data_IF_544089792439
#
_entry.id   IF_544089792439
#
_cell.length_a   1.000
_cell.length_b   1.000
_cell.length_c   1.000
_cell.angle_alpha   90.00
_cell.angle_beta   90.00
_cell.angle_gamma   90.00
#
_symmetry.space_group_name_H-M   'P 1'
#
loop_
_entity.id
_entity.type
_entity.pdbx_description
1 polymer ?
#
# COMPACT_ATOMS: atom_id res chain seq x y z
N UNK A 1 54.95 12.82 -15.77
CA UNK A 1 54.14 12.06 -15.29
C UNK A 1 53.24 12.22 -14.39
N UNK A 2 52.27 13.31 -14.72
CA UNK A 2 51.23 13.62 -13.56
C UNK A 2 50.10 12.81 -12.69
N UNK A 3 50.63 12.00 -11.77
CA UNK A 3 49.29 11.45 -11.47
C UNK A 3 48.17 12.43 -10.90
N UNK A 4 47.24 12.24 -11.50
CA UNK A 4 46.01 12.79 -11.53
C UNK A 4 45.64 12.23 -10.00
N UNK A 5 45.52 12.61 -8.92
CA UNK A 5 45.21 12.18 -7.64
C UNK A 5 43.29 12.52 -7.66
N UNK A 6 42.85 11.20 -8.13
CA UNK A 6 41.33 10.92 -7.73
C UNK A 6 41.21 11.39 -6.24
N UNK A 7 40.51 12.75 -6.06
CA UNK A 7 40.34 13.21 -5.20
C UNK A 7 38.75 12.16 -4.04
N UNK A 8 39.16 11.87 -3.65
CA UNK A 8 38.29 10.53 -3.07
C UNK A 8 36.54 11.83 -2.00
N UNK A 9 37.12 12.51 -2.05
CA UNK A 9 35.85 13.64 -1.46
C UNK A 9 34.82 13.72 -2.94
N UNK A 10 34.83 12.74 -3.81
CA UNK A 10 33.98 12.83 -4.96
C UNK A 10 33.24 11.80 -4.50
N UNK A 11 32.76 11.31 -3.60
CA UNK A 11 32.05 10.45 -2.89
C UNK A 11 30.70 11.25 -3.62
N UNK A 12 30.15 10.26 -4.73
CA UNK A 12 28.82 11.00 -5.07
C UNK A 12 28.25 10.52 -3.96
N UNK A 13 27.46 11.08 -3.32
CA UNK A 13 25.98 10.54 -2.73
C UNK A 13 25.43 9.41 -3.28
N UNK A 14 25.13 8.43 -2.55
CA UNK A 14 24.39 7.27 -4.02
C UNK A 14 22.85 7.37 -3.63
N UNK A 15 23.06 8.24 -4.60
CA UNK A 15 21.57 8.04 -5.57
C UNK A 15 22.08 9.34 -6.48
N UNK A 16 21.78 8.76 -7.98
CA UNK A 16 21.57 9.73 -9.16
C UNK A 16 20.59 11.38 -8.63
N UNK A 17 20.90 12.22 -9.38
CA UNK A 17 20.40 13.50 -9.18
C UNK A 17 18.96 13.52 -8.88
N UNK A 18 18.52 12.32 -8.81
CA UNK A 18 16.65 12.56 -8.35
C UNK A 18 16.72 12.22 -7.03
N UNK A 19 16.57 12.54 -5.95
CA UNK A 19 15.71 12.78 -4.85
C UNK A 19 14.61 11.93 -4.79
N UNK A 20 14.55 10.20 -4.80
CA UNK A 20 13.60 9.20 -4.51
C UNK A 20 12.50 10.21 -2.93
N UNK A 21 11.46 10.43 -3.44
CA UNK A 21 10.57 10.89 -2.24
C UNK A 21 9.93 9.28 -1.68
N UNK A 22 10.20 8.55 -0.92
CA UNK A 22 9.21 7.48 -0.75
C UNK A 22 8.36 8.08 0.20
N UNK A 23 8.58 9.30 1.08
CA UNK A 23 7.69 9.62 1.97
C UNK A 23 6.59 9.87 1.09
N UNK A 24 6.15 10.94 0.32
CA UNK A 24 4.97 10.72 -0.69
C UNK A 24 4.55 9.85 -1.34
N UNK A 25 5.21 8.36 -1.27
CA UNK A 25 4.75 7.22 -1.97
C UNK A 25 3.74 6.72 -0.76
N UNK A 26 4.49 6.53 0.29
CA UNK A 26 3.85 6.27 2.13
C UNK A 26 2.67 6.91 2.05
N UNK A 27 2.13 8.08 1.94
CA UNK A 27 1.36 9.35 1.88
C UNK A 27 0.60 8.66 0.88
N UNK A 28 0.88 8.40 -0.43
CA UNK A 28 -0.18 8.20 -1.42
C UNK A 28 -0.89 6.68 -1.26
N UNK A 29 -0.22 6.18 -1.10
CA UNK A 29 -0.47 4.10 -0.21
C UNK A 29 -1.51 4.54 0.82
N UNK A 30 -1.45 5.29 2.18
CA UNK A 30 -2.14 5.58 3.27
C UNK A 30 -3.48 6.18 2.73
N UNK A 31 -3.38 6.98 1.94
CA UNK A 31 -4.92 8.04 1.18
C UNK A 31 -5.95 6.69 0.30
N UNK A 32 -4.60 6.13 -0.44
CA UNK A 32 -5.40 4.93 -1.39
C UNK A 32 -6.45 4.13 -0.37
N UNK A 33 -5.46 3.64 0.91
CA UNK A 33 -5.97 2.86 1.98
C UNK A 33 -7.32 3.32 2.72
N UNK A 34 -7.32 4.55 3.01
CA UNK A 34 -8.60 5.34 3.90
C UNK A 34 -9.65 5.42 3.32
N UNK A 35 -9.36 6.15 1.85
CA UNK A 35 -10.50 5.83 0.65
C UNK A 35 -11.15 4.84 -0.06
N UNK A 36 -10.05 3.53 0.05
CA UNK A 36 -10.84 2.32 -0.36
C UNK A 36 -10.66 2.28 -1.95
N UNK A 37 -10.24 3.63 -2.45
CA UNK A 37 -10.12 3.95 -3.69
C UNK A 37 -8.67 2.98 -4.37
N UNK A 38 -8.51 2.57 -4.99
CA UNK A 38 -7.16 2.31 -6.08
C UNK A 38 -6.51 3.32 -6.34
N UNK A 39 -5.02 3.44 -6.49
CA UNK A 39 -4.22 4.06 -6.83
C UNK A 39 -3.25 3.12 -7.95
N UNK A 40 -3.28 3.10 -9.41
CA UNK A 40 -2.22 1.78 -10.11
C UNK A 40 -1.12 2.40 -10.56
N UNK A 41 -1.27 3.67 -10.32
CA UNK A 41 0.22 4.63 -10.63
C UNK A 41 0.95 4.46 -9.89
N UNK A 42 0.64 5.06 -8.73
CA UNK A 42 1.48 4.61 -7.79
C UNK A 42 2.07 3.37 -7.16
N UNK A 43 1.39 2.20 -7.30
CA UNK A 43 1.57 0.67 -7.22
C UNK A 43 3.21 0.99 -8.53
N UNK A 44 2.89 1.38 -9.83
CA UNK A 44 3.91 1.16 -10.96
C UNK A 44 5.17 1.97 -10.49
N UNK A 45 4.72 3.40 -9.62
CA UNK A 45 5.82 4.49 -9.60
C UNK A 45 7.01 3.44 -8.34
N UNK A 46 5.91 2.40 -7.28
CA UNK A 46 6.57 2.09 -6.44
C UNK A 46 7.54 1.12 -6.46
N UNK A 47 7.05 0.26 -7.53
CA UNK A 47 7.81 -0.66 -8.11
C UNK A 47 8.95 -0.31 -8.84
N UNK A 48 8.98 0.68 -9.96
CA UNK A 48 10.02 1.65 -10.35
C UNK A 48 11.22 1.67 -9.28
N UNK A 49 10.76 2.59 -7.85
CA UNK A 49 11.47 2.43 -6.93
C UNK A 49 12.20 1.73 -6.32
N UNK A 50 11.21 0.47 -6.12
CA UNK A 50 12.33 -0.57 -5.54
C UNK A 50 13.33 -1.22 -6.60
N UNK A 51 12.84 -1.15 -7.54
CA UNK A 51 13.86 -1.24 -8.76
C UNK A 51 15.57 -0.67 -8.60
N UNK A 52 15.11 0.47 -8.60
CA UNK A 52 16.32 1.29 -8.29
C UNK A 52 16.70 1.18 -7.03
N UNK A 53 16.13 0.88 -6.09
CA UNK A 53 16.97 0.61 -4.77
C UNK A 53 17.57 -0.75 -4.69
N UNK A 54 17.02 -2.10 -5.54
CA UNK A 54 17.86 -3.21 -5.09
C UNK A 54 18.71 -2.88 -5.93
N UNK A 55 18.92 -2.19 -7.57
CA UNK A 55 20.49 -1.63 -8.53
C UNK A 55 20.94 -1.16 -7.23
N UNK A 56 20.97 -0.10 -6.87
CA UNK A 56 22.16 0.67 -5.92
C UNK A 56 22.68 -0.73 -4.74
N UNK A 57 21.44 -0.93 -4.47
CA UNK A 57 22.32 -1.69 -3.06
C UNK A 57 23.11 -3.15 -3.55
N UNK A 58 23.21 -3.47 -4.79
CA UNK A 58 23.88 -4.52 -5.30
C UNK A 58 25.38 -3.81 -5.80
N UNK A 59 25.01 -2.73 -6.45
CA UNK A 59 26.26 -1.70 -6.47
C UNK A 59 26.94 -1.60 -5.45
N UNK A 60 26.24 -0.54 -3.94
CA UNK A 60 27.07 -0.46 -2.72
C UNK A 60 27.78 -2.12 -2.24
N UNK A 61 26.73 -2.86 -2.37
CA UNK A 61 27.48 -4.51 -1.91
C UNK A 61 29.30 -5.04 -2.85
N UNK A 62 28.79 -4.31 -4.00
CA UNK A 62 29.83 -4.88 -4.28
C UNK A 62 31.42 -3.84 -3.83
N UNK A 63 31.07 -1.96 -3.75
CA UNK A 63 31.85 -1.30 -3.02
C UNK A 63 32.55 -1.81 -2.15
N UNK A 64 31.41 -2.00 -0.60
CA UNK A 64 31.80 -2.65 0.40
C UNK A 64 32.98 -3.39 0.29
N UNK A 65 32.90 -4.60 -0.81
CA UNK A 65 33.47 -5.51 -0.98
C UNK A 65 34.75 -5.45 -1.22
N UNK A 66 35.08 -3.92 -2.10
CA UNK A 66 36.36 -3.61 -2.60
C UNK A 66 36.88 -2.68 -1.50
N UNK A 67 36.43 -2.42 -0.69
CA UNK A 67 36.59 -1.41 1.08
C UNK A 67 36.76 -0.39 1.00
N UNK A 68 35.54 -0.14 0.40
CA UNK A 68 35.04 1.34 0.06
C UNK A 68 33.54 1.35 1.58
N UNK A 69 34.09 2.20 1.78
CA UNK A 69 32.97 2.80 3.29
C UNK A 69 31.37 3.27 2.61
N UNK A 70 30.39 1.90 3.01
CA UNK A 70 29.52 2.28 2.19
C UNK A 70 28.21 2.21 3.44
N UNK A 71 28.93 1.71 4.58
CA UNK A 71 27.54 1.23 5.56
C UNK A 71 26.40 1.59 6.06
N UNK A 72 26.34 3.24 6.07
CA UNK A 72 25.45 4.32 6.11
C UNK A 72 24.66 4.37 5.05
N UNK A 73 24.82 4.15 4.04
CA UNK A 73 24.07 4.09 2.76
C UNK A 73 23.41 3.13 2.79
N UNK A 74 24.04 1.85 2.88
CA UNK A 74 23.97 0.30 2.25
C UNK A 74 22.50 0.30 3.64
N UNK A 75 22.22 0.97 4.76
CA UNK A 75 20.81 0.97 5.78
C UNK A 75 20.21 1.73 5.83
N UNK A 76 20.32 3.28 5.06
CA UNK A 76 19.67 3.77 4.71
C UNK A 76 18.93 3.72 3.56
N UNK A 77 19.00 2.63 2.49
CA UNK A 77 18.66 2.42 1.17
C UNK A 77 17.71 0.92 1.87
N UNK A 78 18.53 -0.01 3.02
CA UNK A 78 17.47 -1.05 3.58
C UNK A 78 16.13 -0.34 3.73
N UNK A 79 16.44 0.83 4.76
CA UNK A 79 15.17 0.86 5.26
C UNK A 79 13.90 1.62 4.34
N UNK A 80 14.84 2.17 3.31
CA UNK A 80 13.52 2.41 2.44
C UNK A 80 13.11 1.61 1.55
N UNK A 81 14.18 0.67 1.14
CA UNK A 81 13.10 -0.88 0.54
C UNK A 81 12.13 -1.36 1.42
N UNK A 82 12.34 -1.04 2.89
CA UNK A 82 10.96 -1.67 3.35
C UNK A 82 10.04 -0.98 3.83
N UNK A 83 10.31 -0.02 3.62
CA UNK A 83 9.02 0.62 3.32
C UNK A 83 8.55 1.38 2.22
N UNK A 84 8.99 0.81 1.18
CA UNK A 84 8.38 1.23 -0.04
C UNK A 84 7.51 -0.04 -0.72
N UNK A 85 8.54 -1.35 0.33
CA UNK A 85 7.48 -2.82 0.14
C UNK A 85 5.93 -2.54 0.61
N UNK A 86 6.29 -1.57 2.25
CA UNK A 86 4.53 -2.01 2.67
C UNK A 86 4.13 -1.22 1.85
N UNK A 87 4.33 -0.05 1.56
CA UNK A 87 3.27 0.89 0.50
C UNK A 87 2.90 0.44 -0.54
N UNK A 88 3.50 -0.61 -1.22
CA UNK A 88 3.24 -1.34 -2.63
C UNK A 88 1.96 -2.48 -2.03
N UNK A 89 2.61 -2.99 -1.09
CA UNK A 89 1.60 -4.18 0.09
C UNK A 89 -0.01 -3.60 0.72
N UNK A 90 0.64 -2.11 0.55
CA UNK A 90 -0.78 -1.51 1.08
C UNK A 90 -1.79 -1.11 -0.33
N UNK A 91 -1.38 -1.22 -1.56
CA UNK A 91 -2.07 -0.45 -2.18
C UNK A 91 -2.34 -1.47 -3.35
N UNK A 92 -1.51 -2.54 -3.11
CA UNK A 92 -2.18 -4.18 -3.54
C UNK A 92 -3.50 -4.36 -2.91
N UNK A 93 -3.05 -4.52 -1.96
CA UNK A 93 -4.39 -4.63 -0.93
C UNK A 93 -5.78 -3.92 -1.35
N UNK A 94 -5.19 -2.34 -1.58
CA UNK A 94 -6.62 -1.63 -1.86
C UNK A 94 -7.31 -2.18 -3.13
N UNK A 95 -6.49 -1.96 -4.04
CA UNK A 95 -6.88 -2.52 -5.69
C UNK A 95 -7.71 -4.36 -5.67
N UNK A 96 -6.95 -4.95 -4.55
CA UNK A 96 -7.64 -6.69 -4.41
C UNK A 96 -9.29 -6.51 -3.96
N UNK A 97 -9.31 -5.34 -2.83
CA UNK A 97 -10.38 -5.13 -2.31
C UNK A 97 -11.06 -4.80 -3.05
N UNK A 98 -11.07 -3.23 -3.42
CA UNK A 98 -11.57 -2.76 -4.89
C UNK A 98 -12.34 -3.91 -5.62
N UNK A 99 -11.54 -3.99 -6.42
CA UNK A 99 -12.03 -5.39 -7.16
C UNK A 99 -12.69 -6.29 -6.94
N UNK A 100 -12.82 -7.18 -5.39
CA UNK A 100 -13.41 -7.80 -5.00
C UNK A 100 -15.07 -7.03 -5.13
N UNK A 101 -15.22 -5.73 -5.03
CA UNK A 101 -16.61 -5.12 -4.20
C UNK A 101 -16.95 -4.89 -5.87
N UNK A 102 -16.29 -4.43 -6.75
CA UNK A 102 -16.99 -4.54 -8.28
C UNK A 102 -17.30 -5.43 -8.75
N UNK A 103 -16.79 -6.54 -8.52
CA UNK A 103 -17.56 -7.86 -9.46
C UNK A 103 -18.66 -8.80 -8.23
N UNK A 104 -18.67 -7.66 -6.73
CA UNK A 104 -19.86 -8.36 -6.25
C UNK A 104 -20.07 -6.68 -5.55
N UNK A 105 -21.27 -6.18 -6.52
CA UNK A 105 -22.17 -5.41 -6.09
C UNK A 105 -22.83 -6.04 -5.26
N UNK A 106 -22.90 -5.11 -3.95
CA UNK A 106 -23.97 -6.08 -2.70
C UNK A 106 -24.93 -6.19 -3.16
N UNK A 107 -25.45 -7.94 -3.18
CA UNK A 107 -26.72 -8.33 -4.11
C UNK A 107 -27.31 -7.56 -2.45
N UNK A 108 -27.87 -6.62 -2.61
CA UNK A 108 -28.97 -6.12 -1.60
C UNK A 108 -29.97 -6.50 -1.35
N UNK A 109 -30.35 -8.06 -0.64
CA UNK A 109 -31.38 -8.01 -0.17
C UNK A 109 -32.91 -7.40 0.40
N UNK A 110 -33.23 -7.03 -0.82
CA UNK A 110 -34.17 -6.81 -0.49
C UNK A 110 -35.19 -7.37 -0.84
N UNK A 111 -35.19 -8.65 -0.45
CA UNK A 111 -36.34 -9.82 -0.46
C UNK A 111 -36.20 -10.32 0.91
N UNK A 112 -37.58 -9.81 1.60
CA UNK A 112 -37.71 -10.48 3.11
C UNK A 112 -38.93 -9.73 3.43
N UNK A 113 -39.22 -8.76 3.27
CA UNK A 113 -40.40 -7.36 3.86
C UNK A 113 -41.76 -7.64 2.81
N UNK A 114 -41.82 -8.64 2.38
CA UNK A 114 -43.50 -8.99 1.96
C UNK A 114 -43.74 -10.13 2.38
N UNK A 115 -44.49 -10.51 3.58
CA UNK A 115 -45.20 -11.73 3.57
C UNK A 115 -45.78 -11.95 5.42
N UNK A 116 -45.98 -10.50 5.93
CA UNK A 116 -46.71 -10.68 7.19
C UNK A 116 -48.05 -9.96 7.63
N UNK A 117 -48.78 -9.34 6.74
CA UNK A 117 -49.90 -8.69 6.75
C UNK A 117 -51.12 -8.86 5.72
N UNK A 118 -51.42 -10.41 6.41
CA UNK A 118 -53.05 -10.66 5.83
C UNK A 118 -53.01 -12.16 6.68
N UNK A 119 -53.93 -12.31 7.90
CA UNK A 119 -54.97 -12.14 8.11
C UNK A 119 -55.83 -12.19 9.45
N UNK A 120 -56.68 -10.53 9.04
CA UNK A 120 -57.40 -10.70 10.21
C UNK A 120 -58.57 -11.68 9.72
N UNK A 121 -59.03 -12.77 10.55
CA UNK A 121 -60.22 -13.67 10.29
C UNK A 121 -60.60 -13.93 12.05
N UNK A 122 -61.83 -13.60 12.26
CA UNK A 122 -62.28 -13.66 13.76
C UNK A 122 -62.54 -14.97 14.05
N UNK A 123 -62.76 -15.10 15.45
CA UNK A 123 -63.90 -15.45 16.09
C UNK A 123 -63.65 -15.33 17.68
N UNK A 124 -65.19 -15.28 18.47
CA UNK A 124 -64.94 -14.66 19.48
C UNK A 124 -65.18 -15.44 21.18
N UNK A 125 -64.90 -15.17 22.17
CA UNK A 125 -65.98 -15.56 23.51
C UNK A 125 -64.36 -15.73 24.04
N UNK A 126 -64.86 -15.53 25.81
CA UNK A 126 -64.92 -15.52 27.20
C UNK A 126 -63.60 -14.97 27.63
N UNK A 127 -63.57 -13.45 28.13
CA UNK A 127 -62.89 -13.20 29.65
C UNK A 127 -64.67 -12.41 29.86
N UNK A 128 -65.05 -12.87 31.16
CA UNK A 128 -66.17 -12.13 32.17
C UNK A 128 -65.78 -11.90 33.23
N UNK A 129 -65.04 -10.86 33.02
CA UNK A 129 -64.51 -10.47 34.70
C UNK A 129 -66.02 -9.64 35.43
N UNK A 130 -65.56 -10.69 36.64
CA UNK A 130 -66.48 -10.56 38.05
C UNK A 130 -66.25 -9.54 38.55
N UNK A 131 -66.68 -8.58 39.42
CA UNK A 131 -66.36 -7.89 40.07
C UNK A 131 -66.17 -7.81 42.02
#
# INVERSE_FOLDING_TARGET
MNAIAIDASKQTDPFVDWPVDTDRISRAAAESFKSGAPDPWTIVEAECVIDLIDAELAALTERERRGETVSASLRRLKAMRTEVMLAINTLKKVEEEFDQAERHPAHDRSEGLSDFRREAGASPEAFSIAT
#
